data_IF_223807327200
#
_entry.id   IF_223807327200
#
_cell.length_a   1.000
_cell.length_b   1.000
_cell.length_c   1.000
_cell.angle_alpha   90.00
_cell.angle_beta   90.00
_cell.angle_gamma   90.00
#
_symmetry.space_group_name_H-M   'P 1'
#
loop_
_entity.id
_entity.type
_entity.pdbx_description
1 polymer ?
#
# COMPACT_ATOMS: atom_id res chain seq x y z
N UNK A 1 -10.09 19.19 -7.26
CA UNK A 1 -8.95 19.67 -8.90
C UNK A 1 -7.96 18.83 -8.59
N UNK A 2 -7.99 18.30 -9.64
CA UNK A 2 -6.74 17.23 -9.75
C UNK A 2 -5.16 17.65 -9.08
N UNK A 3 -4.60 17.44 -8.38
CA UNK A 3 -3.33 17.92 -8.25
C UNK A 3 -2.12 17.91 -9.60
N UNK A 4 -1.45 18.52 -9.81
CA UNK A 4 -0.09 17.84 -10.68
C UNK A 4 0.80 17.56 -10.15
N UNK A 5 1.06 16.17 -10.75
CA UNK A 5 1.80 15.26 -10.44
C UNK A 5 3.29 15.58 -10.45
N UNK A 6 3.59 15.37 -9.24
CA UNK A 6 5.24 16.00 -8.63
C UNK A 6 6.25 14.34 -8.95
N UNK A 7 7.33 14.62 -9.80
CA UNK A 7 8.19 14.11 -10.09
C UNK A 7 9.52 14.08 -9.14
N UNK A 8 10.11 13.22 -8.19
CA UNK A 8 11.18 13.40 -7.99
C UNK A 8 12.78 13.57 -8.92
N UNK A 9 13.60 14.14 -8.29
CA UNK A 9 14.51 14.16 -8.87
C UNK A 9 15.93 13.34 -8.61
N UNK A 10 15.59 12.27 -7.78
CA UNK A 10 16.45 11.60 -7.18
C UNK A 10 16.59 10.52 -7.87
N UNK A 11 17.06 9.37 -6.73
CA UNK A 11 17.03 8.25 -7.01
C UNK A 11 15.99 7.42 -7.17
N UNK A 12 15.93 6.06 -7.96
CA UNK A 12 14.66 5.30 -8.18
C UNK A 12 13.49 5.06 -7.13
N UNK A 13 14.51 4.76 -5.71
CA UNK A 13 13.66 5.16 -4.71
C UNK A 13 12.80 6.41 -4.18
N UNK A 14 13.50 7.02 -4.22
CA UNK A 14 12.95 8.69 -3.85
C UNK A 14 11.72 8.92 -5.38
N UNK A 15 12.12 8.18 -6.21
CA UNK A 15 10.75 8.72 -7.68
C UNK A 15 9.61 7.54 -7.29
N UNK A 16 10.07 6.35 -6.68
CA UNK A 16 8.43 5.55 -6.54
C UNK A 16 8.17 5.83 -4.64
N UNK A 17 8.58 5.83 -4.06
CA UNK A 17 8.09 6.93 -2.95
C UNK A 17 7.08 8.05 -3.32
N UNK A 18 7.89 8.70 -3.66
CA UNK A 18 6.66 9.93 -3.72
C UNK A 18 5.35 9.59 -5.12
N UNK A 19 5.86 8.56 -6.03
CA UNK A 19 5.04 8.22 -6.31
C UNK A 19 3.55 7.58 -5.47
N UNK A 20 4.25 6.81 -5.02
CA UNK A 20 3.38 6.26 -3.78
C UNK A 20 2.73 7.08 -3.07
N UNK A 21 3.12 8.09 -2.61
CA UNK A 21 2.26 8.95 -1.28
C UNK A 21 1.11 9.28 -2.55
N UNK A 22 1.63 10.01 -3.86
CA UNK A 22 0.91 10.85 -4.68
C UNK A 22 -0.66 9.68 -5.01
N UNK A 23 0.12 8.26 -5.31
CA UNK A 23 -0.98 7.43 -5.79
C UNK A 23 -1.79 7.24 -4.43
N UNK A 24 -1.93 7.17 -3.13
CA UNK A 24 -2.48 6.63 -1.81
C UNK A 24 -3.43 8.25 -1.96
N UNK A 25 -2.55 9.32 -1.90
CA UNK A 25 -3.95 10.88 -2.08
C UNK A 25 -4.83 10.76 -2.50
N UNK A 26 -4.26 9.96 -4.03
CA UNK A 26 -5.54 10.37 -5.78
C UNK A 26 -6.63 9.23 -5.73
N UNK A 27 -6.21 8.10 -4.70
CA UNK A 27 -7.14 7.06 -4.59
C UNK A 27 -8.12 7.27 -3.40
N UNK A 28 -7.79 7.84 -2.35
CA UNK A 28 -8.08 8.13 -1.51
C UNK A 28 -9.74 8.36 -1.48
N UNK A 29 -11.08 7.70 -1.30
CA UNK A 29 -12.37 7.71 -1.67
C UNK A 29 -12.65 7.44 -3.08
N UNK A 30 -11.62 7.50 -3.53
CA UNK A 30 -12.33 7.03 -5.41
C UNK A 30 -12.57 5.70 -5.39
N UNK A 31 -13.89 4.77 -5.75
CA UNK A 31 -14.33 3.50 -5.66
C UNK A 31 -14.36 3.08 -7.54
N UNK A 32 -14.05 4.03 -8.08
CA UNK A 32 -13.86 3.25 -9.30
C UNK A 32 -12.66 2.79 -9.65
N UNK A 33 -12.86 1.25 -10.31
CA UNK A 33 -11.13 1.00 -10.34
C UNK A 33 -10.83 1.29 -11.72
N UNK A 34 -11.40 1.53 -13.02
CA UNK A 34 -11.46 2.67 -14.43
C UNK A 34 -10.53 3.77 -13.90
N UNK A 35 -11.05 4.30 -13.03
CA UNK A 35 -10.65 5.77 -12.87
C UNK A 35 -9.29 5.76 -12.08
N UNK A 36 -9.19 4.85 -10.92
CA UNK A 36 -7.89 4.56 -10.69
C UNK A 36 -6.81 3.90 -10.88
N UNK A 37 -7.24 2.77 -11.97
CA UNK A 37 -6.15 2.31 -12.78
C UNK A 37 -5.95 3.21 -14.30
N UNK A 38 -6.51 4.49 -14.51
CA UNK A 38 -6.27 5.56 -15.69
C UNK A 38 -5.26 6.45 -15.07
N UNK A 39 -5.45 6.92 -13.70
CA UNK A 39 -4.67 8.03 -13.27
C UNK A 39 -3.49 7.03 -12.74
N UNK A 40 -3.36 5.67 -12.03
CA UNK A 40 -1.99 5.10 -11.83
C UNK A 40 -0.95 4.98 -13.17
N UNK A 41 -1.49 4.40 -13.97
CA UNK A 41 -1.14 3.89 -15.24
C UNK A 41 -0.82 5.40 -15.88
N UNK A 42 -1.21 6.53 -15.72
CA UNK A 42 -0.44 7.77 -16.05
C UNK A 42 0.49 8.20 -15.18
N UNK A 43 0.07 8.10 -14.02
CA UNK A 43 1.41 8.56 -13.17
C UNK A 43 2.47 7.54 -13.11
N UNK A 44 2.66 6.17 -12.96
CA UNK A 44 3.92 5.26 -13.63
C UNK A 44 4.36 5.53 -14.92
N UNK A 45 3.50 5.53 -15.56
CA UNK A 45 4.50 6.42 -17.42
C UNK A 45 4.82 7.22 -16.99
N UNK A 46 4.13 8.53 -16.43
CA UNK A 46 5.53 9.68 -16.89
C UNK A 46 6.54 9.84 -15.57
N UNK A 47 6.36 8.94 -14.53
CA UNK A 47 7.31 8.88 -13.64
C UNK A 47 8.54 7.70 -13.72
N UNK A 48 8.59 6.78 -14.53
CA UNK A 48 9.30 6.04 -14.94
C UNK A 48 10.02 5.63 -16.21
N UNK A 49 8.75 6.04 -17.26
CA UNK A 49 8.75 6.28 -18.40
C UNK A 49 9.27 5.37 -19.31
N UNK A 50 8.37 4.46 -19.22
CA UNK A 50 8.84 2.79 -19.93
C UNK A 50 8.07 3.16 -21.12
N UNK A 51 8.22 1.83 -22.05
CA UNK A 51 7.37 1.78 -23.54
C UNK A 51 6.20 1.97 -23.40
N UNK A 52 5.18 0.84 -22.33
CA UNK A 52 3.78 0.71 -22.41
C UNK A 52 3.57 0.25 -20.49
N UNK A 53 2.76 1.18 -19.86
CA UNK A 53 2.26 0.79 -18.72
C UNK A 53 0.68 0.98 -18.86
N UNK A 54 -0.11 -0.32 -17.89
CA UNK A 54 -1.09 -0.25 -18.34
C UNK A 54 -1.84 -1.55 -17.18
N UNK A 55 -3.15 -1.28 -17.06
CA UNK A 55 -4.37 -2.94 -16.50
C UNK A 55 -4.83 -3.77 -17.68
N UNK A 56 -4.53 -5.04 -17.51
CA UNK A 56 -5.49 -6.34 -17.67
C UNK A 56 -6.22 -6.53 -16.59
N UNK A 57 -7.57 -6.33 -16.98
CA UNK A 57 -8.72 -7.00 -15.64
C UNK A 57 -9.06 -8.45 -15.88
N UNK A 58 -9.20 -8.78 -15.34
CA UNK A 58 -10.08 -10.34 -14.80
C UNK A 58 -11.23 -10.23 -15.42
N UNK A 59 -12.09 -11.20 -16.24
CA UNK A 59 -13.55 -10.96 -17.05
C UNK A 59 -13.85 -12.72 -18.02
N UNK A 60 -14.06 -13.35 -16.40
CA UNK A 60 -14.36 -14.80 -17.28
C UNK A 60 -12.42 -15.37 -17.13
N UNK A 61 -12.55 -15.97 -18.06
CA UNK A 61 -11.50 -16.89 -18.07
C UNK A 61 -10.10 -16.02 -18.80
N UNK A 62 -10.34 -14.61 -19.09
CA UNK A 62 -9.48 -13.91 -19.99
C UNK A 62 -9.44 -12.73 -19.41
N UNK A 63 -7.85 -12.04 -19.75
CA UNK A 63 -7.81 -10.74 -19.22
C UNK A 63 -8.12 -9.58 -19.94
N UNK A 64 -8.99 -9.10 -19.75
CA UNK A 64 -9.41 -7.73 -20.71
C UNK A 64 -8.53 -6.30 -20.70
N UNK A 65 -7.92 -5.86 -21.76
CA UNK A 65 -7.63 -4.44 -21.46
C UNK A 65 -7.96 -3.74 -21.12
N UNK A 66 -7.39 -2.76 -19.62
CA UNK A 66 -7.91 -1.84 -19.02
C UNK A 66 -7.04 -0.79 -19.35
N UNK A 67 -7.45 0.84 -18.93
CA UNK A 67 -6.85 1.50 -19.38
C UNK A 67 -4.92 1.54 -19.07
N UNK A 68 -4.37 2.48 -19.82
CA UNK A 68 -3.04 2.69 -20.22
C UNK A 68 -2.53 3.74 -21.24
N UNK A 69 -1.22 3.55 -21.01
CA UNK A 69 -0.26 4.39 -21.64
C UNK A 69 1.05 3.87 -22.76
N UNK A 70 0.56 4.37 -23.98
CA UNK A 70 1.92 3.90 -24.93
C UNK A 70 1.06 4.03 -26.23
N UNK A 71 1.77 2.16 -26.64
CA UNK A 71 1.46 2.09 -27.85
C UNK A 71 -0.02 1.12 -27.94
N UNK A 72 -0.57 0.99 -28.86
CA UNK A 72 -1.40 -0.17 -28.93
C UNK A 72 -1.45 -1.78 -28.66
N UNK A 73 -2.02 -2.06 -27.56
CA UNK A 73 -1.40 -3.61 -26.93
C UNK A 73 -3.31 -4.31 -27.51
N UNK A 74 -2.53 -6.10 -27.16
CA UNK A 74 -3.53 -7.22 -27.19
C UNK A 74 -5.32 -6.73 -26.39
N UNK A 75 -6.02 -7.02 -26.89
CA UNK A 75 -7.03 -6.74 -26.62
C UNK A 75 -7.52 -7.97 -25.26
N UNK A 76 -7.32 -8.98 -25.72
CA UNK A 76 -7.41 -10.29 -24.58
C UNK A 76 -6.02 -10.68 -24.16
N UNK A 77 -5.94 -11.92 -23.14
CA UNK A 77 -4.80 -12.67 -23.15
C UNK A 77 -5.57 -13.59 -22.28
N UNK A 78 -5.59 -15.01 -22.73
CA UNK A 78 -6.12 -15.99 -21.57
C UNK A 78 -4.87 -16.68 -20.53
N UNK A 79 -5.70 -17.14 -19.47
CA UNK A 79 -5.25 -17.44 -18.55
C UNK A 79 -4.19 -17.89 -18.40
N UNK A 80 -2.63 -18.13 -17.80
CA UNK A 80 -1.52 -18.98 -18.47
C UNK A 80 -0.98 -18.51 -19.17
N UNK A 81 -1.11 -17.47 -20.02
CA UNK A 81 -0.38 -17.37 -21.34
C UNK A 81 0.35 -15.61 -21.55
N UNK A 82 1.72 -16.18 -22.02
CA UNK A 82 2.29 -14.76 -22.00
C UNK A 82 2.63 -14.53 -20.35
N UNK A 83 3.49 -13.68 -20.36
CA UNK A 83 3.85 -13.31 -19.10
C UNK A 83 3.03 -12.28 -17.88
N UNK A 84 2.10 -11.49 -18.67
CA UNK A 84 0.49 -11.50 -17.54
C UNK A 84 -0.51 -12.34 -17.61
N UNK A 85 -0.58 -13.21 -18.29
CA UNK A 85 -1.38 -14.65 -18.13
C UNK A 85 -1.18 -15.47 -17.31
N UNK A 86 0.38 -15.53 -17.18
CA UNK A 86 1.25 -16.15 -16.35
C UNK A 86 1.29 -15.45 -14.81
N UNK A 87 1.63 -14.42 -14.66
CA UNK A 87 1.44 -14.03 -13.40
C UNK A 87 0.41 -14.04 -12.87
N UNK A 88 -1.06 -13.95 -13.66
CA UNK A 88 -2.39 -14.67 -13.26
C UNK A 88 -2.83 -15.65 -12.48
N UNK A 89 -1.97 -16.51 -13.58
CA UNK A 89 -1.70 -17.60 -13.00
C UNK A 89 -1.55 -18.32 -11.71
N UNK A 90 0.16 -17.51 -11.49
CA UNK A 90 0.42 -18.56 -10.39
C UNK A 90 0.41 -17.05 -9.03
N UNK A 91 -0.56 -16.14 -9.10
CA UNK A 91 -0.90 -15.02 -8.01
C UNK A 91 0.76 -14.29 -7.64
N UNK A 92 1.47 -13.95 -8.52
CA UNK A 92 3.20 -13.76 -8.29
C UNK A 92 3.39 -12.68 -8.98
N UNK A 93 4.04 -11.29 -8.71
CA UNK A 93 4.99 -10.62 -9.42
C UNK A 93 6.48 -11.36 -10.59
N UNK A 94 6.03 -10.90 -11.95
CA UNK A 94 7.05 -11.83 -12.79
C UNK A 94 7.92 -11.01 -13.18
N UNK A 95 9.33 -10.54 -12.79
CA UNK A 95 10.11 -9.39 -13.40
C UNK A 95 10.94 -10.29 -14.55
N UNK A 96 10.62 -9.87 -15.63
CA UNK A 96 11.11 -10.58 -17.32
C UNK A 96 12.36 -9.71 -17.73
N UNK A 97 13.69 -10.49 -17.69
CA UNK A 97 14.95 -9.21 -18.31
C UNK A 97 14.97 -9.57 -19.92
N UNK A 98 14.01 -10.41 -20.64
CA UNK A 98 14.24 -10.25 -21.39
C UNK A 98 13.00 -11.65 -22.57
N UNK A 99 11.69 -10.37 -22.69
CA UNK A 99 10.72 -11.46 -23.36
C UNK A 99 10.69 -12.55 -24.30
N UNK A 100 11.70 -12.50 -24.75
CA UNK A 100 12.49 -13.51 -26.00
C UNK A 100 12.19 -14.81 -25.87
N UNK A 101 13.01 -14.69 -24.45
CA UNK A 101 13.80 -16.07 -23.70
C UNK A 101 12.28 -16.60 -22.77
N UNK A 102 11.53 -15.79 -22.45
CA UNK A 102 10.25 -16.40 -21.39
C UNK A 102 9.32 -16.72 -22.88
N UNK A 103 9.15 -18.82 -22.13
CA UNK A 103 8.40 -19.88 -22.52
C UNK A 103 7.00 -19.09 -22.38
N UNK A 104 6.21 -18.83 -24.20
CA UNK A 104 5.18 -18.42 -24.02
C UNK A 104 5.01 -17.37 -24.37
N UNK A 105 6.00 -16.70 -24.13
CA UNK A 105 5.56 -14.72 -24.83
C UNK A 105 4.71 -14.73 -25.74
N UNK A 106 4.01 -13.89 -25.80
CA UNK A 106 3.05 -13.17 -26.70
C UNK A 106 3.36 -11.97 -26.76
N UNK A 107 4.11 -11.62 -28.19
CA UNK A 107 4.15 -10.30 -28.54
C UNK A 107 3.38 -9.32 -29.22
N UNK A 108 2.90 -8.78 -27.75
CA UNK A 108 1.87 -7.65 -27.79
C UNK A 108 2.60 -6.18 -28.75
N UNK A 109 3.88 -6.10 -28.53
CA UNK A 109 4.70 -4.78 -29.25
C UNK A 109 5.57 -6.13 -29.61
N UNK A 110 6.11 -5.17 -30.61
CA UNK A 110 7.16 -5.78 -31.26
C UNK A 110 8.87 -5.25 -30.38
N UNK A 111 8.72 -3.88 -30.04
CA UNK A 111 9.32 -3.06 -29.03
C UNK A 111 9.93 -3.46 -27.88
N UNK A 112 9.03 -4.14 -27.12
CA UNK A 112 9.31 -4.93 -26.03
C UNK A 112 10.50 -5.59 -25.82
N UNK A 113 11.15 -5.73 -24.82
CA UNK A 113 12.18 -6.00 -24.61
C UNK A 113 12.35 -6.83 -23.16
N UNK A 114 12.48 -5.91 -22.10
CA UNK A 114 11.56 -6.72 -20.52
C UNK A 114 10.57 -6.29 -20.24
N UNK A 115 9.64 -6.48 -18.93
CA UNK A 115 8.57 -6.61 -18.64
C UNK A 115 8.53 -7.16 -17.18
N UNK A 116 7.71 -6.39 -16.63
CA UNK A 116 7.19 -6.02 -15.05
C UNK A 116 5.65 -6.33 -15.05
N UNK A 117 5.53 -7.94 -14.50
CA UNK A 117 3.55 -7.78 -14.36
C UNK A 117 3.44 -8.05 -12.96
N UNK A 118 2.75 -7.16 -12.10
CA UNK A 118 2.03 -7.19 -11.08
C UNK A 118 0.86 -8.05 -10.72
N UNK A 119 0.83 -8.65 -10.39
CA UNK A 119 -1.03 -9.19 -9.92
C UNK A 119 -1.69 -7.90 -9.07
N UNK A 120 -2.75 -7.58 -9.15
CA UNK A 120 -3.71 -7.29 -8.00
C UNK A 120 -4.42 -8.11 -7.67
N UNK A 121 -4.83 -8.02 -6.25
CA UNK A 121 -5.51 -8.81 -5.65
C UNK A 121 -6.69 -7.59 -5.43
N UNK A 122 -7.48 -8.12 -4.65
CA UNK A 122 -8.98 -7.96 -3.79
C UNK A 122 -9.60 -9.57 -3.71
N UNK A 123 -9.79 -9.23 -1.99
CA UNK A 123 -10.78 -10.53 -1.56
C UNK A 123 -10.11 -11.50 -1.38
N UNK A 124 -8.60 -11.53 -1.58
CA UNK A 124 -7.96 -12.74 -2.16
C UNK A 124 -7.75 -13.53 -3.14
N UNK A 125 -8.21 -12.44 -4.18
CA UNK A 125 -8.09 -13.27 -5.71
C UNK A 125 -7.29 -11.94 -6.39
N UNK A 126 -6.94 -12.57 -7.74
CA UNK A 126 -6.68 -11.84 -8.86
C UNK A 126 -7.78 -11.24 -9.34
N UNK A 127 -8.03 -9.55 -9.95
CA UNK A 127 -8.82 -8.91 -10.02
C UNK A 127 -8.35 -8.47 -11.44
N UNK A 128 -7.29 -7.93 -11.67
CA UNK A 128 -6.45 -7.68 -12.95
C UNK A 128 -4.99 -7.93 -12.49
N UNK A 129 -3.96 -7.39 -13.44
CA UNK A 129 -2.56 -7.22 -13.69
C UNK A 129 -2.32 -5.79 -13.56
N UNK A 130 -1.31 -5.30 -13.47
CA UNK A 130 -0.87 -4.03 -14.01
C UNK A 130 1.19 -4.54 -14.52
N UNK A 131 0.81 -4.27 -16.12
CA UNK A 131 1.77 -4.50 -16.86
C UNK A 131 3.13 -3.24 -17.07
N UNK A 132 3.61 -3.48 -17.63
CA UNK A 132 4.60 -2.57 -17.35
C UNK A 132 6.16 -3.06 -18.93
N UNK A 133 6.33 -2.71 -19.61
CA UNK A 133 6.89 -3.05 -20.61
C UNK A 133 8.13 -2.06 -21.12
N UNK A 134 9.25 -1.83 -20.83
CA UNK A 134 10.20 -1.80 -21.44
C UNK A 134 10.91 -1.98 -23.13
N UNK A 135 11.19 -0.60 -23.55
CA UNK A 135 12.43 -1.35 -25.08
C UNK A 135 13.77 -1.80 -24.74
N UNK A 136 14.50 -1.63 -23.87
CA UNK A 136 15.48 -1.91 -23.05
C UNK A 136 15.72 -3.33 -22.42
N UNK A 137 16.32 -4.29 -22.67
CA UNK A 137 16.50 -5.42 -21.71
C UNK A 137 16.75 -5.22 -19.98
N UNK A 138 16.19 -6.00 -19.41
CA UNK A 138 16.53 -6.00 -17.55
C UNK A 138 16.66 -4.71 -17.30
N UNK A 139 15.57 -4.13 -17.63
CA UNK A 139 15.01 -2.77 -17.14
C UNK A 139 14.63 -2.50 -15.64
N UNK A 140 14.12 -3.66 -15.46
CA UNK A 140 13.17 -3.95 -13.93
C UNK A 140 13.94 -4.42 -12.91
N UNK A 141 14.20 -4.20 -11.40
CA UNK A 141 15.04 -4.98 -10.85
C UNK A 141 13.44 -5.17 -9.59
N UNK A 142 14.51 -5.92 -8.44
CA UNK A 142 13.62 -6.08 -7.08
C UNK A 142 13.16 -4.66 -6.87
N UNK A 143 13.65 -3.45 -6.87
CA UNK A 143 13.11 -2.28 -6.17
C UNK A 143 11.61 -1.80 -6.90
N UNK A 144 11.75 -2.31 -8.70
CA UNK A 144 10.57 -2.22 -9.34
C UNK A 144 9.45 -2.86 -8.66
N UNK A 145 9.77 -4.25 -8.41
CA UNK A 145 8.41 -5.01 -7.70
C UNK A 145 7.96 -4.77 -6.60
N UNK A 146 8.89 -4.19 -5.69
CA UNK A 146 8.70 -3.69 -4.10
C UNK A 146 7.50 -2.62 -4.12
N UNK A 147 8.30 -1.93 -5.08
CA UNK A 147 7.40 -0.15 -5.17
C UNK A 147 5.80 -0.40 -6.29
N UNK A 148 5.73 -1.25 -6.80
CA UNK A 148 4.85 -1.72 -7.80
C UNK A 148 3.51 -2.50 -7.11
N UNK A 149 4.05 -3.52 -6.40
CA UNK A 149 3.15 -4.41 -5.53
C UNK A 149 2.80 -3.47 -4.02
N UNK A 150 3.66 -2.67 -3.72
CA UNK A 150 2.85 -1.74 -2.38
C UNK A 150 1.60 -0.50 -3.72
N UNK A 151 2.19 -0.10 -4.46
CA UNK A 151 1.18 1.05 -5.53
C UNK A 151 -0.16 0.75 -5.85
N UNK A 152 -0.05 -1.27 -6.06
CA UNK A 152 -1.29 -1.65 -6.60
C UNK A 152 -2.26 -2.23 -5.16
N UNK A 153 -1.97 -1.92 -4.19
CA UNK A 153 -2.67 -2.58 -2.71
C UNK A 153 -3.74 -1.38 -2.67
N UNK A 154 -3.59 -0.46 -2.95
CA UNK A 154 -4.99 0.58 -3.31
C UNK A 154 -6.42 -0.07 -3.66
N UNK A 155 -5.92 -1.19 -4.59
CA UNK A 155 -7.05 -2.03 -5.28
C UNK A 155 -7.33 -3.16 -3.91
N UNK A 156 -6.73 -3.45 -3.72
CA UNK A 156 -7.49 -4.34 -2.38
C UNK A 156 -7.96 -3.77 -1.27
N UNK A 157 -8.81 -3.03 -1.54
CA UNK A 157 -9.92 -2.19 -0.82
C UNK A 157 -11.32 -2.90 -0.27
N UNK A 158 -10.98 -4.69 0.27
CA UNK A 158 -11.73 -5.36 0.75
C UNK A 158 -11.61 -4.46 2.19
N UNK A 159 -12.65 -4.09 2.93
CA UNK A 159 -12.70 -3.62 3.78
C UNK A 159 -12.56 -5.11 5.06
N UNK A 160 -11.22 -4.76 5.17
CA UNK A 160 -10.65 -5.36 6.22
C UNK A 160 -11.45 -5.40 7.14
N UNK A 161 -12.32 -6.51 7.57
CA UNK A 161 -12.91 -6.24 8.51
C UNK A 161 -12.68 -5.33 9.54
N UNK A 162 -12.83 -4.79 10.11
CA UNK A 162 -12.47 -4.02 11.08
C UNK A 162 -12.13 -4.57 12.39
N UNK A 163 -11.59 -5.53 12.59
CA UNK A 163 -11.65 -6.51 13.35
C UNK A 163 -10.65 -5.43 14.79
N UNK A 164 -11.73 -4.41 15.30
CA UNK A 164 -11.62 -3.56 16.56
C UNK A 164 -11.44 -4.50 17.47
N UNK A 165 -10.11 -4.99 17.34
CA UNK A 165 -9.56 -6.07 18.89
C UNK A 165 -9.92 -4.68 20.28
N UNK A 166 -10.27 -5.49 21.33
CA UNK A 166 -10.25 -4.64 22.48
C UNK A 166 -9.29 -5.35 23.32
N UNK A 167 -8.38 -4.75 23.87
CA UNK A 167 -7.14 -5.33 24.67
C UNK A 167 -6.97 -4.47 25.91
N UNK A 168 -6.23 -4.79 27.21
CA UNK A 168 -5.61 -4.25 27.86
C UNK A 168 -4.37 -3.15 27.69
N UNK A 169 -3.96 -2.56 28.27
CA UNK A 169 -3.25 -1.83 28.42
C UNK A 169 -1.48 -2.39 28.01
N UNK A 170 -1.22 -3.46 28.40
CA UNK A 170 -0.50 -4.18 29.05
C UNK A 170 -0.14 -5.00 27.82
N UNK A 171 -1.80 -5.64 26.94
CA UNK A 171 -1.74 -6.37 26.07
C UNK A 171 -1.35 -5.82 24.63
N UNK A 172 -2.13 -4.56 24.52
CA UNK A 172 -1.19 -3.43 23.45
C UNK A 172 -0.14 -3.51 23.30
N UNK A 173 0.47 -3.33 24.37
CA UNK A 173 2.58 -3.03 24.46
C UNK A 173 2.97 -4.85 24.14
N UNK A 174 2.49 -5.55 24.35
CA UNK A 174 2.61 -7.02 23.81
C UNK A 174 2.26 -6.91 22.30
N UNK A 175 1.01 -6.44 21.99
CA UNK A 175 0.95 -7.03 20.56
C UNK A 175 1.80 -5.93 19.41
N UNK A 176 2.23 -4.61 20.06
CA UNK A 176 2.83 -3.57 19.22
C UNK A 176 4.11 -3.37 19.49
N UNK A 177 5.09 -4.59 18.97
CA UNK A 177 6.51 -3.91 19.37
C UNK A 177 7.25 -2.57 18.68
N UNK A 178 8.40 -2.12 19.47
CA UNK A 178 8.71 -1.23 19.53
C UNK A 178 9.64 -0.46 18.03
N UNK A 179 9.51 -1.93 17.08
CA UNK A 179 9.98 -1.71 15.65
C UNK A 179 8.61 -1.31 14.84
N UNK A 180 7.83 -1.86 15.31
CA UNK A 180 6.54 -1.82 14.12
C UNK A 180 5.83 -0.32 14.41
N UNK A 181 4.99 0.13 13.40
CA UNK A 181 4.92 1.19 12.89
C UNK A 181 3.29 0.93 13.73
N UNK A 182 2.67 2.65 13.99
CA UNK A 182 1.88 2.59 15.07
C UNK A 182 0.85 4.58 14.49
N UNK A 183 -0.12 4.51 14.42
CA UNK A 183 -1.11 5.96 14.11
C UNK A 183 -2.08 5.56 15.67
N UNK A 184 -2.39 7.22 15.90
CA UNK A 184 -3.03 7.28 16.95
C UNK A 184 -4.69 7.70 16.15
N UNK A 185 -5.91 7.47 16.76
CA UNK A 185 -7.07 7.73 15.79
C UNK A 185 -8.05 8.16 16.77
N UNK A 186 -9.18 9.31 16.45
CA UNK A 186 -10.32 9.02 17.59
C UNK A 186 -11.66 8.14 16.99
N UNK A 187 -11.38 7.85 15.69
CA UNK A 187 -12.26 7.15 14.97
C UNK A 187 -11.60 5.74 14.33
N UNK A 188 -12.11 4.24 14.42
CA UNK A 188 -11.96 3.58 14.12
C UNK A 188 -11.00 3.04 12.63
N UNK A 189 -10.44 3.60 11.67
CA UNK A 189 -10.05 3.29 10.51
C UNK A 189 -10.15 5.04 10.04
N UNK A 190 -9.98 5.92 10.37
CA UNK A 190 -9.21 7.00 10.44
C UNK A 190 -8.55 7.20 9.80
N UNK A 191 -7.92 7.50 7.88
CA UNK A 191 -6.55 7.94 7.79
C UNK A 191 -5.66 9.05 8.60
N UNK A 192 -5.23 8.92 9.98
CA UNK A 192 -4.22 9.93 10.09
C UNK A 192 -2.84 9.14 9.71
N UNK A 193 -1.95 9.42 8.60
CA UNK A 193 -1.10 9.32 8.44
C UNK A 193 0.05 9.91 9.10
N UNK A 194 -0.09 10.33 10.74
CA UNK A 194 1.13 11.10 11.00
C UNK A 194 1.69 9.75 12.07
N UNK A 195 2.45 9.24 11.13
CA UNK A 195 3.49 8.39 12.02
C UNK A 195 3.97 9.15 13.08
N UNK A 196 4.12 8.50 14.10
CA UNK A 196 5.18 9.79 14.93
C UNK A 196 6.12 9.16 15.10
N UNK A 197 7.25 10.32 14.24
CA UNK A 197 8.52 10.05 14.04
C UNK A 197 9.62 9.81 15.62
N UNK A 198 9.03 9.53 16.93
CA UNK A 198 9.55 8.96 17.98
C UNK A 198 9.28 7.02 17.99
N UNK A 199 9.47 6.71 16.71
CA UNK A 199 9.67 5.17 16.90
C UNK A 199 10.43 4.54 18.11
N UNK A 200 11.03 4.96 19.17
CA UNK A 200 11.66 4.25 19.74
C UNK A 200 11.65 4.63 21.28
N UNK A 201 10.65 5.25 21.29
CA UNK A 201 9.44 5.42 23.24
C UNK A 201 8.69 4.31 23.39
N UNK A 202 8.28 4.30 24.49
CA UNK A 202 7.08 4.13 24.92
C UNK A 202 6.18 3.96 24.31
N UNK A 203 5.08 3.44 23.89
CA UNK A 203 4.15 2.84 23.16
C UNK A 203 2.70 3.70 23.68
N UNK A 204 2.80 3.54 24.99
CA UNK A 204 2.00 4.60 26.06
C UNK A 204 2.06 6.09 26.10
N UNK A 205 3.91 6.05 26.49
CA UNK A 205 4.07 7.46 26.83
C UNK A 205 3.82 8.44 25.31
N UNK A 206 4.13 7.45 24.66
CA UNK A 206 3.54 8.19 23.35
C UNK A 206 1.92 8.73 23.18
N UNK A 207 0.93 7.62 23.37
CA UNK A 207 -0.27 7.37 23.48
C UNK A 207 -0.65 8.64 24.34
N UNK A 208 -0.20 8.89 25.73
CA UNK A 208 -0.46 9.94 26.22
C UNK A 208 -0.14 11.30 26.05
N UNK A 209 1.16 11.10 25.24
CA UNK A 209 1.69 12.53 25.18
C UNK A 209 0.71 12.74 23.46
N UNK A 210 0.60 12.24 22.55
CA UNK A 210 -0.53 12.20 21.65
C UNK A 210 -1.77 12.89 22.25
N UNK A 211 -2.32 12.33 23.21
CA UNK A 211 -3.92 12.74 23.82
C UNK A 211 -3.63 14.00 25.00
N UNK A 212 -2.21 14.49 25.06
CA UNK A 212 -2.25 16.08 25.77
C UNK A 212 -2.81 15.58 26.89
N UNK A 213 -1.97 14.03 28.18
CA UNK A 213 -2.30 14.18 29.20
C UNK A 213 -3.65 13.96 29.75
N UNK A 214 -4.45 13.58 28.45
CA UNK A 214 -5.89 13.65 29.24
C UNK A 214 -6.02 11.60 29.37
N UNK A 215 -6.28 10.97 30.28
CA UNK A 215 -6.55 10.07 30.18
C UNK A 215 -7.80 9.36 29.66
N UNK A 216 -8.97 10.42 29.89
CA UNK A 216 -10.24 9.79 28.82
C UNK A 216 -10.43 9.98 27.53
N UNK A 217 -9.34 10.36 27.05
CA UNK A 217 -9.16 10.82 25.69
C UNK A 217 -8.10 9.49 25.03
N UNK A 218 -7.10 8.94 26.11
CA UNK A 218 -5.87 7.92 25.97
C UNK A 218 -7.11 6.79 26.25
N UNK A 219 -7.99 6.74 26.57
CA UNK A 219 -9.43 5.48 27.31
C UNK A 219 -9.94 5.08 25.92
N UNK A 220 -10.21 6.11 24.69
CA UNK A 220 -11.01 6.29 23.41
C UNK A 220 -10.47 6.58 22.64
N UNK A 221 -8.75 6.54 22.24
CA UNK A 221 -8.08 6.79 21.26
C UNK A 221 -7.83 5.26 20.61
N UNK A 222 -8.37 4.80 19.30
CA UNK A 222 -7.94 3.82 18.68
C UNK A 222 -6.05 3.65 18.45
N UNK A 223 -5.45 2.60 18.15
CA UNK A 223 -4.60 2.22 18.11
C UNK A 223 -4.66 1.15 16.45
N UNK A 224 -4.11 1.93 15.61
CA UNK A 224 -3.99 1.13 14.46
C UNK A 224 -2.15 1.04 14.49
N UNK A 225 -2.02 -0.21 14.30
CA UNK A 225 -0.80 -0.73 14.26
C UNK A 225 -0.38 -1.66 12.89
N UNK A 226 0.69 -1.30 12.11
CA UNK A 226 1.33 -1.72 10.95
C UNK A 226 2.89 -2.23 11.30
N UNK A 227 3.29 -3.45 10.64
CA UNK A 227 4.69 -4.04 10.79
C UNK A 227 5.74 -2.98 9.69
N UNK A 228 6.58 -2.68 9.77
CA UNK A 228 7.82 -2.10 10.14
C UNK A 228 7.72 -2.15 7.87
N UNK A 229 6.91 -2.52 7.59
CA UNK A 229 7.16 -1.99 5.78
C UNK A 229 5.65 -1.45 5.73
N UNK A 230 4.97 -0.94 7.22
CA UNK A 230 3.61 0.31 6.63
C UNK A 230 2.81 -0.60 6.01
N UNK A 231 2.94 -1.89 6.57
CA UNK A 231 1.72 -2.88 5.85
C UNK A 231 0.59 -3.14 7.16
N UNK A 232 -0.94 -2.55 6.68
CA UNK A 232 -1.59 -2.83 7.95
C UNK A 232 -2.23 -3.89 8.95
N UNK A 233 -1.55 -4.17 9.98
CA UNK A 233 -1.85 -5.79 11.08
C UNK A 233 -3.33 -5.72 11.88
N UNK A 234 -3.36 -4.51 11.99
CA UNK A 234 -4.84 -4.35 13.12
C UNK A 234 -5.72 -3.16 13.78
N UNK A 235 -6.41 -2.83 14.15
CA UNK A 235 -6.73 -1.73 15.04
C UNK A 235 -7.11 -2.16 16.69
N UNK A 236 -6.40 -1.70 17.85
CA UNK A 236 -6.61 -1.68 18.93
C UNK A 236 -7.75 -0.95 19.55
N UNK A 237 -8.44 -0.69 20.60
CA UNK A 237 -9.68 -0.05 21.40
C UNK A 237 -8.98 -0.97 22.56
N UNK A 238 -8.56 0.32 23.37
CA UNK A 238 -8.19 0.18 24.72
C UNK A 238 -9.75 -0.41 25.73
N UNK A 239 -9.80 -1.62 26.61
CA UNK A 239 -10.52 -2.11 27.28
C UNK A 239 -10.02 -2.09 28.64
N UNK A 240 -10.04 -0.90 28.98
CA UNK A 240 -9.20 -0.67 30.51
C UNK A 240 -10.25 -1.20 31.99
N UNK A 241 -9.14 -1.87 32.63
CA UNK A 241 -10.14 -2.23 33.92
C UNK A 241 -10.06 -0.89 34.89
N UNK A 242 -10.69 -1.00 36.12
CA UNK A 242 -10.84 0.14 37.01
C UNK A 242 -9.37 0.31 37.40
N UNK A 243 -8.55 -0.46 38.02
CA UNK A 243 -6.95 -0.26 38.12
C UNK A 243 -6.40 0.19 37.03
N UNK A 244 -6.26 -0.25 36.15
CA UNK A 244 -5.51 0.07 34.66
C UNK A 244 -6.04 1.79 34.19
N UNK A 245 -7.21 2.15 34.72
CA UNK A 245 -7.77 3.62 34.69
C UNK A 245 -7.17 4.38 35.65
N UNK A 246 -7.14 4.25 36.68
CA UNK A 246 -6.21 4.79 37.57
C UNK A 246 -5.04 5.31 37.65
N UNK A 247 -4.47 3.74 37.57
CA UNK A 247 -2.63 4.18 37.29
C UNK A 247 -2.35 4.92 35.66
N UNK A 248 -3.06 5.08 34.55
CA UNK A 248 -3.21 5.76 33.51
C UNK A 248 -3.33 7.12 33.84
N UNK A 249 -4.18 7.76 34.83
CA UNK A 249 -4.77 8.91 35.32
C UNK A 249 -3.48 9.05 36.34
N UNK A 250 -2.60 8.76 37.09
CA UNK A 250 -1.18 8.67 37.96
C UNK A 250 -0.27 9.33 36.58
N UNK A 251 0.04 8.11 35.40
CA UNK A 251 0.79 8.59 34.38
C UNK A 251 0.44 9.73 33.47
N UNK A 252 -0.80 9.99 33.61
CA UNK A 252 -1.26 11.33 32.85
C UNK A 252 -0.89 12.74 33.81
N UNK A 253 -1.17 12.55 35.22
CA UNK A 253 -0.57 13.57 36.12
C UNK A 253 0.71 13.92 35.80
N UNK A 254 1.63 12.91 35.79
CA UNK A 254 2.77 12.46 35.93
C UNK A 254 3.42 13.70 34.52
N UNK A 255 3.28 13.08 33.67
CA UNK A 255 3.35 13.64 32.19
C UNK A 255 3.11 15.18 32.00
N UNK A 256 2.01 15.56 32.58
CA UNK A 256 1.61 16.91 32.61
C UNK A 256 2.09 17.78 33.88
N UNK A 257 3.13 17.35 34.85
CA UNK A 257 4.18 17.53 35.61
C UNK A 257 5.40 18.19 34.98
N UNK A 258 5.72 17.11 34.15
CA UNK A 258 7.21 17.30 33.74
C UNK A 258 7.00 18.27 32.31
N UNK A 259 5.87 18.89 32.03
CA UNK A 259 5.69 19.82 30.93
C UNK A 259 5.72 20.73 30.92
N UNK A 260 5.53 21.59 32.72
CA UNK A 260 5.77 23.02 33.02
C UNK A 260 6.96 23.10 33.55
#
# INVERSE_FOLDING_TARGET
>A
MAEELKIAHGGKDERYDLLHRQVVALTDGEVDDIANMANISAMIHATIEPLWTGFYRVQGDELVLGPFQGPLACSRIKYGKGVCGTAWERGETLVVEDVEKFPGHIACSSLSRSEIVVPVWRDGKVVAVLDIDSAELASFDERDRLWLERIVKCFDTAPKELVVKRVTLGELVERVPCRDNYTFTAEPNSESHDYDDNMWNDLVSNLIDHCGGDADRVAKTFVNHFDAEDNYLATYALDLSAEERDELRNDCEEWRMEEI
#
